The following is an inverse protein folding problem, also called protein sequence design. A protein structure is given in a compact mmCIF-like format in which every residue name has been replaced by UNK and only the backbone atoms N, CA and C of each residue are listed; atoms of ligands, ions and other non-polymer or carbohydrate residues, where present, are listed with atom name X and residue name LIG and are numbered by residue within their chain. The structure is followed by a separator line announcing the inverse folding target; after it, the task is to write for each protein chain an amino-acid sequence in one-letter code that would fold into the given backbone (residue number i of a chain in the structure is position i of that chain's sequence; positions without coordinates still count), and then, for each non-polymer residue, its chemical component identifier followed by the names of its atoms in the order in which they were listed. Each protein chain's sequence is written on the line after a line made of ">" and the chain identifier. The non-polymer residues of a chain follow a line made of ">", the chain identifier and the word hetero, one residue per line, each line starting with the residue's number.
data_IF_580332818413
#
_entry.id   IF_580332818413
#
_cell.length_a   1.000
_cell.length_b   1.000
_cell.length_c   1.000
_cell.angle_alpha   90.00
_cell.angle_beta   90.00
_cell.angle_gamma   90.00
#
_symmetry.space_group_name_H-M   'P 1'
#
loop_
_entity.id
_entity.type
_entity.pdbx_description
1 polymer ?
#
# COMPACT_ATOMS: atom_id res chain seq x y z
N UNK A 1 1.44 1.24 19.44
CA UNK A 1 0.88 0.38 18.47
C UNK A 1 -0.22 1.65 18.11
N UNK A 2 -0.06 2.28 17.07
CA UNK A 2 -0.64 3.42 16.70
C UNK A 2 -1.52 2.68 15.66
N UNK A 3 -3.23 2.21 15.56
CA UNK A 3 -4.08 2.16 14.99
C UNK A 3 -4.41 3.46 13.84
N UNK A 4 -4.17 3.28 12.65
CA UNK A 4 -4.91 4.41 11.85
C UNK A 4 -6.49 3.37 11.28
N UNK A 5 -7.19 4.29 11.42
CA UNK A 5 -8.47 3.77 11.33
C UNK A 5 -9.57 4.12 10.46
N UNK A 6 -9.38 3.99 8.99
CA UNK A 6 -9.49 4.75 8.11
C UNK A 6 -11.66 4.65 8.05
N UNK A 7 -12.15 5.59 8.83
CA UNK A 7 -13.81 4.94 8.94
C UNK A 7 -14.70 6.22 7.62
N UNK A 8 -14.10 6.10 7.11
CA UNK A 8 -15.09 7.01 5.68
C UNK A 8 -14.38 6.86 4.66
N UNK A 9 -13.50 6.25 3.95
CA UNK A 9 -13.11 6.01 2.66
C UNK A 9 -13.67 4.98 1.87
N UNK A 10 -14.07 5.18 0.43
CA UNK A 10 -14.21 3.94 -0.26
C UNK A 10 -13.37 2.96 -0.40
N UNK A 11 -13.71 1.82 0.21
CA UNK A 11 -12.62 0.33 0.22
C UNK A 11 -12.09 0.31 -1.03
N UNK A 12 -13.13 0.46 -2.28
CA UNK A 12 -13.27 0.32 -3.54
C UNK A 12 -11.70 1.39 -3.96
N UNK A 13 -11.93 2.43 -3.66
CA UNK A 13 -11.00 3.77 -3.94
C UNK A 13 -9.71 3.61 -3.43
N UNK A 14 -9.61 3.21 -2.38
CA UNK A 14 -8.23 2.57 -1.38
C UNK A 14 -7.76 1.66 -2.20
N UNK A 15 -8.28 0.67 -2.18
CA UNK A 15 -8.08 -0.33 -3.21
C UNK A 15 -6.92 -0.49 -4.34
N UNK A 16 -8.35 0.42 -5.07
CA UNK A 16 -7.61 1.27 -6.34
C UNK A 16 -6.13 2.12 -6.59
N UNK A 17 -6.13 2.65 -5.70
CA UNK A 17 -5.21 3.67 -4.90
C UNK A 17 -4.16 3.00 -4.94
N UNK A 18 -4.16 1.62 -3.44
CA UNK A 18 -3.03 0.84 -3.15
C UNK A 18 -2.71 0.20 -4.17
N UNK A 19 -3.18 -0.18 -5.22
CA UNK A 19 -2.85 -1.27 -6.16
C UNK A 19 -1.84 -0.59 -7.05
N UNK A 20 -2.36 0.69 -7.50
CA UNK A 20 -1.77 1.26 -8.44
C UNK A 20 -0.60 1.75 -7.87
N UNK A 21 -0.53 2.64 -6.94
CA UNK A 21 0.71 3.07 -6.00
C UNK A 21 1.91 2.15 -5.88
N UNK A 22 1.41 0.87 -4.89
CA UNK A 22 2.35 -0.16 -4.36
C UNK A 22 2.53 -1.07 -5.12
N UNK A 23 1.72 -1.12 -6.79
CA UNK A 23 2.09 -2.44 -7.42
C UNK A 23 3.83 -2.49 -7.90
N UNK A 24 4.70 -1.42 -7.59
CA UNK A 24 5.80 -1.88 -7.51
C UNK A 24 6.48 -2.44 -6.70
N UNK A 25 5.86 -2.01 -5.43
CA UNK A 25 6.24 -2.70 -3.89
C UNK A 25 5.82 -3.83 -3.60
N UNK A 26 5.01 -4.46 -4.73
CA UNK A 26 4.43 -6.23 -4.37
C UNK A 26 5.49 -6.93 -4.04
N UNK A 27 5.22 -7.38 -3.01
CA UNK A 27 6.35 -8.14 -1.76
C UNK A 27 6.03 -9.89 -2.88
N UNK A 28 6.99 -10.20 -3.63
CA UNK A 28 7.71 -11.27 -4.40
C UNK A 28 8.11 -12.26 -3.04
N UNK A 29 7.38 -13.02 -2.15
CA UNK A 29 7.35 -14.16 -1.47
C UNK A 29 6.42 -15.39 -1.25
N UNK A 30 7.12 -16.49 -1.54
CA UNK A 30 5.95 -17.31 -1.68
C UNK A 30 5.83 -17.99 0.22
N UNK A 31 5.04 -17.98 0.49
CA UNK A 31 4.77 -18.37 2.29
C UNK A 31 3.63 -19.74 2.00
N UNK A 32 4.01 -20.34 3.43
CA UNK A 32 3.47 -21.98 3.53
C UNK A 32 2.36 -21.40 4.36
N UNK A 33 1.19 -21.84 3.63
CA UNK A 33 -0.72 -21.34 4.22
C UNK A 33 -0.55 -22.76 5.32
N UNK A 34 -1.52 -22.63 6.47
CA UNK A 34 -1.66 -23.37 7.29
C UNK A 34 -1.96 -24.93 6.69
N UNK A 35 -1.67 -25.14 5.74
CA UNK A 35 -2.22 -26.75 4.95
C UNK A 35 -0.60 -27.07 4.36
N UNK A 36 0.61 -26.33 4.59
CA UNK A 36 1.56 -26.48 3.71
C UNK A 36 1.77 -26.42 1.63
N UNK A 37 0.29 -25.52 1.78
CA UNK A 37 0.44 -25.16 0.54
C UNK A 37 0.79 -23.60 0.12
N UNK A 38 2.05 -23.64 -0.74
CA UNK A 38 3.01 -22.41 -1.00
C UNK A 38 1.65 -21.45 -1.52
N UNK A 39 1.69 -20.28 -1.02
CA UNK A 39 0.47 -18.88 -1.60
C UNK A 39 1.40 -17.56 -1.30
N UNK A 40 1.37 -17.14 -2.73
CA UNK A 40 2.05 -15.65 -2.99
C UNK A 40 0.93 -14.74 -2.72
N UNK A 41 1.09 -14.07 -1.93
CA UNK A 41 0.38 -13.14 -1.28
C UNK A 41 0.08 -11.63 -2.37
N UNK A 42 -0.88 -11.90 -3.09
CA UNK A 42 -1.19 -10.35 -4.09
C UNK A 42 -0.55 -8.84 -3.86
N UNK A 43 -1.44 -9.12 -2.20
CA UNK A 43 -2.05 -7.96 -1.39
C UNK A 43 -0.99 -6.93 -0.42
N UNK A 44 0.22 -8.11 -0.06
CA UNK A 44 1.34 -7.53 0.76
C UNK A 44 2.34 -6.46 0.29
N UNK A 45 2.42 -5.46 0.50
CA UNK A 45 3.12 -4.39 0.06
C UNK A 45 4.11 -3.92 1.31
N UNK A 46 5.59 -3.86 1.34
CA UNK A 46 6.67 -3.48 2.29
C UNK A 46 7.01 -2.08 1.81
N UNK A 47 6.41 -0.85 2.49
CA UNK A 47 6.22 0.01 2.31
C UNK A 47 6.82 0.84 3.98
N UNK A 48 7.80 2.17 4.21
CA UNK A 48 7.88 2.46 5.23
C UNK A 48 6.67 2.82 6.13
N UNK A 49 6.87 3.36 6.98
CA UNK A 49 5.19 3.78 8.09
C UNK A 49 5.32 5.70 7.62
N UNK A 50 6.39 6.31 7.21
CA UNK A 50 6.05 7.59 6.79
C UNK A 50 5.14 7.38 5.55
N UNK A 51 5.56 6.55 4.75
CA UNK A 51 4.99 6.89 3.25
C UNK A 51 3.77 6.59 3.34
N UNK A 52 3.30 5.69 4.25
CA UNK A 52 1.53 5.53 4.40
C UNK A 52 1.16 6.77 5.13
N UNK A 53 1.55 6.77 5.96
CA UNK A 53 1.19 8.46 7.01
C UNK A 53 1.13 9.38 5.84
N UNK A 54 2.07 9.67 4.53
CA UNK A 54 2.02 10.69 3.93
C UNK A 54 0.87 10.35 2.64
N UNK A 55 0.59 9.25 2.39
CA UNK A 55 -0.23 8.29 1.34
C UNK A 55 -1.88 8.94 2.00
N UNK A 56 -2.22 8.53 3.08
CA UNK A 56 -3.40 8.70 4.24
C UNK A 56 -3.37 10.42 3.93
N UNK A 57 -2.43 11.06 4.03
CA UNK A 57 -3.00 12.54 4.48
C UNK A 57 -3.30 12.94 2.86
N UNK A 58 -2.43 12.36 1.64
CA UNK A 58 -2.79 13.49 0.85
C UNK A 58 -4.05 12.27 -0.25
N UNK A 59 -4.57 11.26 0.36
CA UNK A 59 -6.07 10.91 0.19
C UNK A 59 -7.06 11.62 0.34
N UNK A 60 -6.85 11.80 1.67
CA UNK A 60 -8.03 12.61 2.54
C UNK A 60 -7.55 14.23 1.56
N UNK A 61 -6.61 14.79 1.08
CA UNK A 61 -6.23 16.45 0.62
C UNK A 61 -6.69 15.99 -1.30
N UNK A 62 -7.44 14.48 -1.27
CA UNK A 62 -7.26 14.65 -2.63
C UNK A 62 -6.03 14.95 -3.58
N UNK A 63 -5.14 15.25 -3.72
CA UNK A 63 -3.69 14.97 -4.40
C UNK A 63 -2.89 13.90 -4.43
N UNK A 64 -3.74 12.62 -4.37
CA UNK A 64 -3.09 11.60 -4.70
C UNK A 64 -2.38 11.08 -5.72
N UNK A 65 -3.61 11.35 -6.65
CA UNK A 65 -3.66 11.18 -8.03
C UNK A 65 -2.10 11.21 -8.63
N UNK A 66 -1.24 11.99 -8.52
CA UNK A 66 -0.12 13.08 -8.88
C UNK A 66 0.95 12.33 -8.30
N UNK A 67 0.89 11.71 -7.39
CA UNK A 67 1.98 10.95 -6.79
C UNK A 67 1.98 9.28 -7.35
N UNK A 68 3.73 8.80 -7.19
CA UNK A 68 3.83 7.23 -7.43
C UNK A 68 5.18 6.88 -6.34
N UNK A 69 4.60 6.15 -5.63
CA UNK A 69 5.83 5.16 -4.89
C UNK A 69 6.80 4.56 -5.65
N UNK A 70 8.19 5.53 -5.13
CA UNK A 70 8.87 4.42 -5.78
C UNK A 70 9.54 3.67 -4.91
N UNK A 71 9.77 2.18 -5.24
CA UNK A 71 10.51 1.45 -4.04
C UNK A 71 11.69 1.54 -4.01
N UNK A 72 12.75 1.69 -4.95
CA UNK A 72 13.84 2.23 -5.01
C UNK A 72 14.24 3.06 -4.18
N UNK A 73 13.79 4.03 -3.51
CA UNK A 73 14.11 5.09 -3.31
C UNK A 73 12.77 5.40 -1.25
N UNK A 74 12.09 4.36 -1.35
CA UNK A 74 10.86 4.73 0.02
C UNK A 74 10.46 5.41 -0.34
N UNK A 75 10.10 6.48 -1.18
CA UNK A 75 9.25 7.98 -1.50
C UNK A 75 8.45 7.69 -2.42
N UNK A 76 7.64 8.69 -2.17
CA UNK A 76 6.50 9.11 -3.12
C UNK A 76 7.11 10.39 -3.82
N UNK A 77 6.69 9.99 -5.54
CA UNK A 77 7.61 11.12 -6.20
C UNK A 77 6.65 11.42 -6.46
N UNK A 78 6.62 12.97 -7.44
CA UNK A 78 5.62 13.53 -8.07
C UNK A 78 5.94 14.01 -9.63
#
# INVERSE_FOLDING_TARGET
>A
MRRACLHNLNRSKLEHIFHREFSAAQLDLTIEDRFGNPVKPREWFLVPLHVIDEVVQRIQDGSITELHYDPGTAQLLG
#
